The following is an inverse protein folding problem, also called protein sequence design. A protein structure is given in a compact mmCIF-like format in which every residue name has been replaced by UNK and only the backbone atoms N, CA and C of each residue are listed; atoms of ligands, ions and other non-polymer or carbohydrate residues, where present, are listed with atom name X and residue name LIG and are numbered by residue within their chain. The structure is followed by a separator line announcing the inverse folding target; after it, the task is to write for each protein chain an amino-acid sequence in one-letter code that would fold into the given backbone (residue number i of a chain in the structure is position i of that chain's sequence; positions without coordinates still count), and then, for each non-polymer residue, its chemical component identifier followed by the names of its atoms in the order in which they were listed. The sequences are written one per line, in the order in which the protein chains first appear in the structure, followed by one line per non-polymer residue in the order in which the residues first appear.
data_IF_912753766348
#
_entry.id   IF_912753766348
#
_cell.length_a   1.000
_cell.length_b   1.000
_cell.length_c   1.000
_cell.angle_alpha   90.00
_cell.angle_beta   90.00
_cell.angle_gamma   90.00
#
_symmetry.space_group_name_H-M   'P 1'
#
loop_
_entity.id
_entity.type
_entity.pdbx_description
1 polymer ?
#
# COMPACT_ATOMS: atom_id res chain seq x y z
N UNK A 1 3.32 -0.64 -31.82
CA UNK A 1 2.16 -0.17 -31.16
C UNK A 1 2.49 -0.82 -29.60
N UNK A 2 3.92 -0.91 -29.45
CA UNK A 2 4.20 -1.63 -27.73
C UNK A 2 3.50 -0.21 -26.50
N UNK A 3 2.28 -0.21 -26.76
CA UNK A 3 2.08 0.45 -25.35
C UNK A 3 1.87 -0.42 -23.86
N UNK A 4 2.89 -0.20 -23.37
CA UNK A 4 3.36 -0.44 -21.82
C UNK A 4 2.53 -0.94 -20.96
N UNK A 5 2.69 -2.48 -21.46
CA UNK A 5 2.17 -3.58 -20.78
C UNK A 5 3.02 -3.51 -18.98
N UNK A 6 3.47 -2.77 -18.87
CA UNK A 6 4.55 -2.58 -17.69
C UNK A 6 4.37 -1.66 -16.83
N UNK A 7 2.66 -0.27 -17.26
CA UNK A 7 2.51 0.43 -16.43
C UNK A 7 1.01 -0.74 -16.27
N UNK A 8 0.48 -1.52 -16.74
CA UNK A 8 -1.11 -1.99 -16.53
C UNK A 8 -0.73 -2.71 -15.36
N UNK A 9 0.32 -3.66 -15.71
CA UNK A 9 0.49 -5.08 -14.58
C UNK A 9 1.09 -4.49 -12.92
N UNK A 10 1.38 -3.37 -13.46
CA UNK A 10 1.54 -2.43 -12.03
C UNK A 10 0.38 -1.77 -11.28
N UNK A 11 -0.75 -1.71 -12.12
CA UNK A 11 -1.87 -1.17 -11.74
C UNK A 11 -2.73 -2.10 -10.76
N UNK A 12 -2.28 -2.96 -11.88
CA UNK A 12 -3.61 -4.55 -11.36
C UNK A 12 -2.86 -5.29 -10.01
N UNK A 13 -1.59 -5.07 -10.08
CA UNK A 13 -1.05 -5.40 -8.18
C UNK A 13 -1.19 -4.31 -7.17
N UNK A 14 -1.04 -3.54 -7.78
CA UNK A 14 -1.75 -2.38 -6.98
C UNK A 14 -3.02 -2.64 -5.93
N UNK A 15 -3.84 -3.17 -7.09
CA UNK A 15 -5.05 -3.18 -6.98
C UNK A 15 -5.78 -4.76 -6.07
N UNK A 16 -4.76 -5.48 -6.56
CA UNK A 16 -4.76 -6.61 -5.60
C UNK A 16 -3.87 -6.82 -3.92
N UNK A 17 -3.12 -5.80 -3.95
CA UNK A 17 -2.35 -5.66 -2.66
C UNK A 17 -3.25 -4.85 -1.80
N UNK A 18 -4.16 -4.02 -2.19
CA UNK A 18 -5.03 -3.16 -1.73
C UNK A 18 -6.06 -3.84 -1.20
N UNK A 19 -6.71 -4.87 -1.70
CA UNK A 19 -7.81 -5.73 -1.63
C UNK A 19 -7.31 -6.54 -0.47
N UNK A 20 -6.38 -7.06 -0.46
CA UNK A 20 -5.63 -7.93 0.58
C UNK A 20 -5.17 -7.35 1.36
N UNK A 21 -5.05 -5.95 1.81
CA UNK A 21 -4.44 -5.37 2.95
C UNK A 21 -5.74 -5.44 3.86
N UNK A 22 -6.59 -4.53 2.85
CA UNK A 22 -8.31 -4.00 3.39
C UNK A 22 -8.67 -5.33 4.06
N UNK A 23 -8.74 -6.71 3.27
CA UNK A 23 -9.46 -7.61 4.11
C UNK A 23 -8.46 -7.87 5.44
N UNK A 24 -7.69 -8.56 5.20
CA UNK A 24 -6.59 -8.79 6.49
C UNK A 24 -6.81 -7.50 7.72
N UNK A 25 -6.84 -6.23 7.21
CA UNK A 25 -6.92 -5.17 7.90
C UNK A 25 -8.43 -5.33 8.81
N UNK A 26 -9.29 -5.63 8.13
CA UNK A 26 -10.91 -5.56 8.59
C UNK A 26 -11.02 -6.77 9.71
N UNK A 27 -10.86 -8.48 9.05
CA UNK A 27 -10.97 -9.43 9.46
C UNK A 27 -10.15 -9.70 10.27
N UNK A 28 -8.22 -8.98 10.03
CA UNK A 28 -7.76 -9.04 11.15
C UNK A 28 -7.60 -8.39 12.59
N UNK A 29 -8.13 -7.43 12.18
CA UNK A 29 -8.15 -6.24 13.65
C UNK A 29 -9.53 -6.59 14.03
N UNK A 30 -10.34 -7.13 13.62
CA UNK A 30 -11.99 -7.34 13.97
C UNK A 30 -11.80 -8.68 15.16
N UNK A 31 -11.30 -9.58 14.59
CA UNK A 31 -11.02 -11.09 14.75
C UNK A 31 -10.09 -10.22 16.24
N UNK A 32 -8.93 -9.92 16.15
CA UNK A 32 -8.62 -9.82 17.12
C UNK A 32 -9.00 -8.44 18.46
N UNK A 33 -9.97 -8.01 18.05
CA UNK A 33 -10.78 -6.92 18.99
C UNK A 33 -12.02 -7.99 19.51
N UNK A 34 -12.32 -8.90 18.74
CA UNK A 34 -13.53 -10.29 19.35
C UNK A 34 -12.81 -10.78 20.79
N UNK A 35 -11.73 -11.63 20.38
CA UNK A 35 -10.87 -12.78 21.39
C UNK A 35 -9.96 -11.72 22.19
N UNK A 36 -9.28 -10.28 22.21
CA UNK A 36 -8.44 -9.92 22.98
C UNK A 36 -8.27 -8.49 23.69
N UNK A 37 -9.90 -8.27 23.23
CA UNK A 37 -9.81 -6.98 23.81
C UNK A 37 -9.40 -5.63 23.26
N UNK A 38 -9.38 -4.16 23.76
CA UNK A 38 -9.33 -3.09 22.92
C UNK A 38 -7.66 -2.93 23.11
N UNK A 39 -7.14 -3.35 24.64
CA UNK A 39 -5.53 -3.60 24.12
C UNK A 39 -4.86 -3.67 22.88
N UNK A 40 -5.25 -4.97 22.62
CA UNK A 40 -4.64 -5.71 21.31
C UNK A 40 -5.19 -4.98 20.26
N UNK A 41 -6.69 -4.06 20.20
CA UNK A 41 -6.97 -3.74 18.93
C UNK A 41 -6.18 -2.45 18.56
N UNK A 42 -5.39 -1.68 19.73
CA UNK A 42 -3.55 -0.72 19.59
C UNK A 42 -2.87 -1.11 19.07
N UNK A 43 -2.33 -2.30 19.32
CA UNK A 43 -1.25 -3.63 18.92
C UNK A 43 -2.06 -3.70 17.52
N UNK A 44 -2.94 -3.92 16.73
CA UNK A 44 -2.95 -4.51 15.51
C UNK A 44 -3.13 -2.92 14.68
N UNK A 45 -3.61 -1.99 15.31
CA UNK A 45 -3.43 -0.87 14.67
C UNK A 45 -1.86 -0.54 14.26
N UNK A 46 -0.91 -0.13 15.05
CA UNK A 46 0.33 -0.23 15.22
C UNK A 46 0.96 -1.21 14.01
N UNK A 47 0.84 -2.42 13.67
CA UNK A 47 1.06 -3.52 12.99
C UNK A 47 1.04 -3.48 11.49
N UNK A 48 -0.52 -2.52 10.98
CA UNK A 48 -1.44 -2.26 10.05
C UNK A 48 0.05 -1.05 9.70
N UNK A 49 0.22 -0.07 10.13
CA UNK A 49 0.67 0.67 9.93
C UNK A 49 2.15 0.60 9.71
N UNK A 50 2.75 -0.11 10.50
CA UNK A 50 3.80 -0.59 9.71
C UNK A 50 4.16 -1.37 9.01
N UNK A 51 3.29 -2.27 8.52
CA UNK A 51 2.85 -2.73 7.35
C UNK A 51 2.78 -1.93 6.19
N UNK A 52 1.94 -1.07 6.27
CA UNK A 52 1.76 -0.17 5.52
C UNK A 52 3.00 0.59 4.55
N UNK A 53 3.52 0.97 5.71
CA UNK A 53 5.08 1.58 5.70
C UNK A 53 6.15 1.75 4.32
N UNK A 54 6.36 0.29 4.04
CA UNK A 54 6.87 -0.21 2.70
C UNK A 54 6.37 0.57 1.54
N UNK A 55 4.99 -0.03 1.87
CA UNK A 55 3.82 0.94 0.25
C UNK A 55 4.03 1.84 0.19
N UNK A 56 3.98 3.10 1.47
CA UNK A 56 4.02 4.87 1.41
C UNK A 56 5.63 4.59 0.78
N UNK A 57 6.77 4.39 1.06
CA UNK A 57 8.21 4.73 0.74
C UNK A 57 8.10 3.98 -0.72
N UNK A 58 7.85 3.31 -1.38
CA UNK A 58 7.76 2.65 -3.07
C UNK A 58 6.81 3.78 -3.37
N UNK A 59 5.74 4.30 -2.95
CA UNK A 59 5.15 5.24 -3.86
C UNK A 59 5.77 6.49 -3.33
N UNK A 60 6.07 7.08 -2.56
CA UNK A 60 7.44 8.61 -2.29
C UNK A 60 8.51 8.11 -3.17
N UNK A 61 8.65 7.15 -3.44
CA UNK A 61 10.11 7.32 -4.57
C UNK A 61 10.10 6.95 -5.92
N UNK A 62 9.37 6.50 -5.97
CA UNK A 62 8.32 6.81 -7.21
C UNK A 62 7.76 7.80 -7.83
N UNK A 63 7.00 8.53 -6.93
CA UNK A 63 6.76 10.40 -6.77
C UNK A 63 8.24 11.22 -7.43
N UNK A 64 9.15 10.77 -5.80
CA UNK A 64 10.48 11.58 -6.30
C UNK A 64 10.89 11.51 -7.33
N UNK A 65 10.97 10.08 -7.97
CA UNK A 65 11.44 9.94 -9.58
C UNK A 65 10.96 10.68 -10.76
N UNK A 66 9.42 10.38 -10.65
CA UNK A 66 8.39 11.19 -11.80
C UNK A 66 8.51 12.71 -11.50
N UNK A 67 8.80 13.62 -10.46
CA UNK A 67 9.15 14.62 -10.31
C UNK A 67 10.43 14.68 -10.82
N UNK A 68 11.54 14.12 -10.40
CA UNK A 68 12.51 14.74 -10.88
C UNK A 68 12.65 14.63 -12.45
N UNK A 69 12.07 13.14 -12.78
CA UNK A 69 12.18 13.11 -14.77
C UNK A 69 11.74 14.12 -15.29
N UNK A 70 9.77 14.67 -14.49
CA UNK A 70 8.92 15.90 -15.20
C UNK A 70 10.07 17.00 -14.83
N UNK A 71 11.01 17.30 -13.56
CA UNK A 71 11.87 18.86 -13.95
C UNK A 71 12.96 18.44 -15.01
N UNK A 72 13.10 17.48 -15.02
CA UNK A 72 14.68 17.33 -16.35
C UNK A 72 14.44 17.25 -17.76
N UNK A 73 12.79 16.94 -18.23
CA UNK A 73 12.50 16.86 -19.13
C UNK A 73 10.94 18.15 -19.32
N UNK A 74 11.38 18.94 -19.91
CA UNK A 74 10.02 19.93 -20.31
C UNK A 74 10.21 19.09 -21.68
N UNK A 75 8.44 17.99 -22.06
CA UNK A 75 7.62 18.23 -22.56
C UNK A 75 6.71 16.79 -22.41
#
# INVERSE_FOLDING_TARGET
MSRDLRRFARQTNLQIALGAVLILLIVGIGLVWYFYGGAAAGAGLLCVIAGLSPVVLILLVLLALDWILKGAGRE
#
